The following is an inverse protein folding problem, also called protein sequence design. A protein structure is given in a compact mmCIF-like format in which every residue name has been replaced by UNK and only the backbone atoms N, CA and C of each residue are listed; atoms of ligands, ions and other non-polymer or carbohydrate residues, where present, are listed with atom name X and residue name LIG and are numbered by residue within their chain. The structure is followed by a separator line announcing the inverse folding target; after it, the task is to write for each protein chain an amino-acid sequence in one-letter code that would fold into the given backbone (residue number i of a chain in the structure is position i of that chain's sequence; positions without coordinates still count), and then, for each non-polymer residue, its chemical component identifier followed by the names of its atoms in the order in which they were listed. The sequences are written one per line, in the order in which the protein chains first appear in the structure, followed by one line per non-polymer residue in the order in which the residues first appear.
data_IF_984817448420
#
_entry.id   IF_984817448420
#
_cell.length_a   1.000
_cell.length_b   1.000
_cell.length_c   1.000
_cell.angle_alpha   90.00
_cell.angle_beta   90.00
_cell.angle_gamma   90.00
#
_symmetry.space_group_name_H-M   'P 1'
#
loop_
_entity.id
_entity.type
_entity.pdbx_description
1 polymer ?
#
# COMPACT_ATOMS: atom_id res chain seq x y z
N UNK A 1 9.54 -0.68 -0.52
CA UNK A 1 9.39 0.49 -0.39
C UNK A 1 8.68 0.55 1.52
N UNK A 2 7.91 0.03 2.20
CA UNK A 2 6.98 -0.53 3.11
C UNK A 2 8.31 -0.31 3.86
N UNK A 3 9.12 -1.28 3.76
CA UNK A 3 10.18 -1.71 4.72
C UNK A 3 11.04 -0.23 4.82
N UNK A 4 11.84 0.18 4.07
CA UNK A 4 12.47 1.17 3.39
C UNK A 4 11.66 2.24 4.09
N UNK A 5 10.71 2.85 4.30
CA UNK A 5 10.14 3.60 5.31
C UNK A 5 10.32 3.55 6.71
N UNK A 6 10.07 2.51 7.05
CA UNK A 6 10.86 2.28 8.53
C UNK A 6 12.02 1.97 8.78
N UNK A 7 12.81 2.85 7.78
CA UNK A 7 14.46 2.62 7.67
C UNK A 7 15.13 0.62 7.52
N UNK A 8 14.10 -0.03 7.09
CA UNK A 8 14.71 -1.59 6.54
C UNK A 8 15.05 -1.78 5.32
N UNK A 9 16.26 -1.86 5.32
CA UNK A 9 16.49 -1.99 3.99
C UNK A 9 16.81 -3.23 3.02
N UNK A 10 15.73 -3.67 2.51
CA UNK A 10 15.65 -4.91 1.76
C UNK A 10 15.50 -4.71 0.28
N UNK A 11 15.88 -5.80 -0.63
CA UNK A 11 15.59 -5.56 -1.79
C UNK A 11 14.55 -6.28 -2.23
N UNK A 12 13.60 -5.73 -3.34
CA UNK A 12 12.26 -6.63 -3.68
C UNK A 12 12.71 -8.19 -4.21
N UNK A 13 14.26 -8.00 -4.67
CA UNK A 13 14.37 -9.73 -4.79
C UNK A 13 14.47 -10.41 -3.75
N UNK A 14 14.56 -10.47 -2.14
CA UNK A 14 14.84 -11.13 -1.31
C UNK A 14 12.86 -10.90 -1.11
N UNK A 15 11.94 -10.14 -1.00
CA UNK A 15 10.87 -10.12 -0.62
C UNK A 15 10.41 -10.76 -1.72
N UNK A 16 10.71 -11.40 -3.23
CA UNK A 16 9.82 -11.59 -3.86
C UNK A 16 9.09 -10.85 -4.95
N UNK A 17 9.36 -11.15 -6.01
CA UNK A 17 8.58 -10.57 -7.63
C UNK A 17 7.22 -10.86 -8.38
N UNK A 18 6.82 -12.42 -7.33
CA UNK A 18 5.66 -12.88 -7.79
C UNK A 18 4.20 -12.08 -7.31
N UNK A 19 3.16 -12.41 -8.19
CA UNK A 19 1.75 -12.11 -7.67
C UNK A 19 1.59 -12.40 -6.01
N UNK A 20 1.19 -11.28 -5.48
CA UNK A 20 1.13 -11.91 -3.65
C UNK A 20 -0.56 -10.92 -3.16
N UNK A 21 -0.70 -12.10 -2.28
CA UNK A 21 -2.14 -11.25 -1.49
C UNK A 21 -1.67 -10.69 -0.34
N UNK A 22 -2.56 -10.03 0.22
CA UNK A 22 -2.35 -8.93 0.95
C UNK A 22 -1.87 -9.88 2.32
N UNK A 23 -2.35 -11.36 2.47
CA UNK A 23 -1.85 -11.62 3.98
C UNK A 23 -0.78 -12.37 3.47
N UNK A 24 -0.42 -12.57 2.12
CA UNK A 24 1.47 -13.12 1.60
C UNK A 24 2.11 -11.94 1.66
N UNK A 25 2.06 -10.80 1.68
CA UNK A 25 2.76 -9.59 1.58
C UNK A 25 2.86 -9.37 3.31
N UNK A 26 2.06 -9.17 3.98
CA UNK A 26 2.25 -9.14 5.25
C UNK A 26 3.07 -9.80 5.77
N UNK A 27 3.09 -11.44 5.47
CA UNK A 27 3.64 -12.32 6.08
C UNK A 27 5.39 -12.47 5.42
N UNK A 28 5.98 -11.73 4.44
CA UNK A 28 6.76 -11.54 3.60
C UNK A 28 7.52 -10.55 4.81
N UNK A 29 6.42 -9.23 4.89
CA UNK A 29 7.30 -8.32 5.68
C UNK A 29 7.59 -8.61 7.09
N UNK A 30 7.10 -9.55 7.61
CA UNK A 30 6.59 -9.64 9.15
C UNK A 30 7.86 -10.55 8.86
N UNK A 31 8.64 -11.14 8.29
CA UNK A 31 10.37 -11.81 8.08
C UNK A 31 11.25 -11.18 8.53
N UNK A 32 11.15 -9.18 8.37
CA UNK A 32 12.28 -8.31 8.48
C UNK A 32 11.60 -7.78 9.47
N UNK A 33 10.44 -7.28 9.52
CA UNK A 33 9.83 -6.60 10.67
C UNK A 33 8.35 -6.69 11.14
N UNK A 34 8.14 -7.07 12.18
CA UNK A 34 6.90 -8.13 13.00
C UNK A 34 6.14 -7.16 13.43
N UNK A 35 4.73 -7.67 12.87
CA UNK A 35 3.59 -6.46 13.44
C UNK A 35 2.61 -6.30 11.83
N UNK A 36 3.15 -6.84 11.06
CA UNK A 36 2.40 -5.91 9.72
C UNK A 36 0.86 -7.39 9.54
N UNK A 37 0.07 -6.66 9.02
CA UNK A 37 -1.20 -7.10 9.11
C UNK A 37 -1.90 -7.34 7.76
N UNK A 38 -2.60 -7.70 6.75
CA UNK A 38 -2.74 -7.93 5.87
C UNK A 38 -4.46 -8.35 5.50
N UNK A 39 -5.39 -7.26 5.69
CA UNK A 39 -6.88 -7.36 5.53
C UNK A 39 -7.46 -6.47 4.66
N UNK A 40 -9.09 -6.67 4.18
CA UNK A 40 -9.71 -6.02 3.44
C UNK A 40 -10.35 -5.41 4.55
N UNK A 41 -10.35 -3.99 4.63
CA UNK A 41 -11.14 -2.99 5.14
C UNK A 41 -12.19 -1.80 4.09
N UNK A 42 -13.00 -1.46 5.04
CA UNK A 42 -13.81 -0.42 4.16
C UNK A 42 -13.22 1.45 4.26
N UNK A 43 -13.84 1.71 2.82
CA UNK A 43 -12.66 2.99 2.55
C UNK A 43 -12.70 3.88 3.28
N UNK A 44 -13.83 3.80 4.62
CA UNK A 44 -13.76 4.60 5.78
C UNK A 44 -12.54 3.80 6.62
N UNK A 45 -11.62 3.45 6.14
CA UNK A 45 -10.25 3.68 6.84
C UNK A 45 -9.30 4.14 6.45
N UNK A 46 -9.09 4.55 5.30
CA UNK A 46 -8.44 5.54 4.46
C UNK A 46 -7.32 6.47 5.89
N UNK A 47 -7.65 7.26 6.74
CA UNK A 47 -7.78 8.00 7.55
C UNK A 47 -6.79 7.01 8.85
N UNK A 48 -7.38 6.39 9.02
CA UNK A 48 -6.99 5.34 10.35
C UNK A 48 -5.86 4.75 9.72
N UNK A 49 -6.02 4.16 8.82
CA UNK A 49 -4.32 3.30 8.04
C UNK A 49 -3.47 4.29 7.58
N UNK A 50 -3.73 5.62 7.34
CA UNK A 50 -2.57 6.16 7.11
C UNK A 50 -2.15 7.33 8.66
N UNK A 51 -2.56 6.70 10.16
CA UNK A 51 -1.82 7.06 11.00
C UNK A 51 -1.33 6.22 11.76
N UNK A 52 -0.90 4.82 10.88
CA UNK A 52 0.13 4.01 11.31
C UNK A 52 1.52 3.85 10.49
N UNK A 53 1.28 5.08 9.70
CA UNK A 53 2.72 5.62 8.53
C UNK A 53 2.31 4.99 7.07
N UNK A 54 3.26 4.72 6.48
CA UNK A 54 2.82 4.17 4.90
C UNK A 54 2.54 3.00 5.04
N UNK A 55 1.48 2.80 4.29
CA UNK A 55 0.62 1.31 4.21
C UNK A 55 0.84 1.00 2.44
N UNK A 56 0.69 -0.44 2.40
CA UNK A 56 0.34 -1.26 1.05
C UNK A 56 -1.68 -1.06 0.56
N UNK A 57 -1.65 -0.37 -0.26
CA UNK A 57 -2.94 -0.29 -1.30
C UNK A 57 -2.86 -1.17 -2.39
N UNK A 58 -4.32 -2.09 -2.87
CA UNK A 58 -4.10 -2.59 -3.91
C UNK A 58 -5.59 -1.67 -4.65
N UNK A 59 -4.30 -1.32 -5.55
CA UNK A 59 -5.36 -0.30 -6.67
C UNK A 59 -5.67 -1.30 -8.03
N UNK A 60 -6.53 -0.75 -8.32
CA UNK A 60 -6.91 -1.50 -10.12
C UNK A 60 -6.74 -0.53 -11.16
N UNK A 61 -6.34 -0.84 -12.07
CA UNK A 61 -5.58 0.14 -13.00
C UNK A 61 -7.55 -0.10 -13.86
N UNK A 62 -7.76 1.39 -14.16
CA UNK A 62 -9.52 1.41 -15.07
C UNK A 62 -9.37 0.43 -16.03
N UNK A 63 -10.14 -0.11 -16.12
CA UNK A 63 -10.46 -1.15 -17.82
C UNK A 63 -9.85 -2.93 -17.89
N UNK A 64 -8.75 -2.93 -16.70
CA UNK A 64 -7.94 -4.37 -16.79
C UNK A 64 -8.02 -5.03 -16.29
N UNK A 65 -9.22 -4.39 -14.76
CA UNK A 65 -9.34 -5.49 -13.88
C UNK A 65 -7.84 -6.68 -13.07
N UNK A 66 -6.78 -6.08 -13.89
CA UNK A 66 -5.84 -6.77 -12.72
C UNK A 66 -5.27 -5.19 -11.99
N UNK A 67 -5.34 -5.74 -10.43
CA UNK A 67 -5.13 -4.69 -9.13
C UNK A 67 -3.13 -4.72 -8.96
N UNK A 68 -2.76 -4.07 -8.91
CA UNK A 68 -1.17 -3.88 -8.43
C UNK A 68 -1.33 -3.24 -6.90
N UNK A 69 -0.33 -3.79 -6.57
CA UNK A 69 0.36 -3.08 -4.85
C UNK A 69 0.93 -1.74 -4.71
N UNK A 70 0.14 -0.44 -4.52
CA UNK A 70 1.18 0.64 -4.29
C UNK A 70 1.17 0.78 -2.86
N UNK A 71 2.19 1.94 -2.53
CA UNK A 71 2.30 2.48 -0.95
C UNK A 71 1.62 3.44 -1.03
N UNK A 72 0.58 3.88 -0.29
CA UNK A 72 0.21 5.13 0.20
C UNK A 72 1.20 5.17 1.59
N UNK A 73 2.11 6.79 1.15
CA UNK A 73 2.19 7.25 2.42
C UNK A 73 1.92 8.36 3.07
N UNK A 74 0.49 8.81 2.79
CA UNK A 74 -0.43 9.66 3.84
C UNK A 74 -1.35 10.32 3.05
N UNK A 75 -2.18 11.40 3.91
CA UNK A 75 -2.98 12.46 3.02
C UNK A 75 -2.11 13.73 3.21
N UNK A 76 -2.11 14.47 2.28
CA UNK A 76 -1.73 15.67 2.32
C UNK A 76 -2.60 16.43 3.03
N UNK A 77 -1.76 17.81 3.28
CA UNK A 77 -2.25 19.38 3.67
C UNK A 77 -3.64 19.38 3.19
N UNK A 78 -3.95 19.19 1.94
CA UNK A 78 -5.20 19.66 0.86
C UNK A 78 -5.65 18.70 0.99
N UNK A 79 -5.73 17.15 1.37
CA UNK A 79 -6.48 16.13 1.11
C UNK A 79 -6.17 15.30 0.46
N UNK A 80 -5.09 15.37 -0.38
CA UNK A 80 -4.96 14.44 -1.26
C UNK A 80 -4.08 13.02 -1.05
N UNK A 81 -4.72 11.80 -1.55
CA UNK A 81 -3.89 10.55 -1.11
C UNK A 81 -2.20 10.87 -1.61
N UNK A 82 -1.54 10.35 -1.31
CA UNK A 82 0.45 10.54 -1.56
C UNK A 82 0.34 9.14 -1.99
N UNK A 83 0.84 8.73 -3.19
CA UNK A 83 0.80 7.44 -3.82
C UNK A 83 2.24 7.62 -4.34
N UNK A 84 2.87 6.05 -3.81
CA UNK A 84 4.33 5.63 -4.38
C UNK A 84 3.98 4.37 -5.72
N UNK A 85 3.91 4.30 -6.90
CA UNK A 85 3.38 3.17 -7.62
C UNK A 85 5.03 2.41 -7.85
N UNK A 86 4.93 1.20 -6.99
CA UNK A 86 6.03 0.20 -7.50
C UNK A 86 6.24 0.19 -9.34
N UNK A 87 5.28 -0.37 -9.57
CA UNK A 87 5.30 -0.56 -10.97
C UNK A 87 6.27 0.35 -12.20
N UNK A 88 5.09 1.78 -12.04
CA UNK A 88 5.56 2.50 -12.94
C UNK A 88 7.17 3.26 -12.21
N UNK A 89 7.43 3.11 -10.98
CA UNK A 89 8.32 3.70 -10.27
C UNK A 89 8.15 5.42 -9.93
N UNK A 90 6.96 5.40 -10.12
CA UNK A 90 6.48 6.98 -9.90
C UNK A 90 5.96 7.34 -8.94
N UNK A 91 5.91 8.39 -8.80
CA UNK A 91 4.76 9.33 -7.51
C UNK A 91 3.84 9.87 -8.04
N UNK A 92 2.99 10.15 -7.17
CA UNK A 92 1.85 11.11 -7.83
C UNK A 92 0.35 11.15 -6.78
N UNK A 93 -0.45 12.05 -6.78
CA UNK A 93 -1.54 12.51 -6.09
C UNK A 93 -2.50 12.03 -6.32
N UNK A 94 -3.39 11.78 -5.71
CA UNK A 94 -4.93 11.58 -5.96
C UNK A 94 -5.48 12.23 -4.99
N UNK A 95 -7.02 13.23 -5.68
CA UNK A 95 -7.70 12.89 -4.21
C UNK A 95 -8.59 12.00 -3.57
N UNK A 96 -9.04 12.14 -2.49
CA UNK A 96 -9.75 11.23 -1.80
C UNK A 96 -10.63 10.80 -2.42
N UNK A 97 -11.45 11.10 -3.52
CA UNK A 97 -12.91 10.19 -4.64
C UNK A 97 -12.18 9.67 -5.23
N UNK A 98 -11.29 9.57 -5.82
CA UNK A 98 -9.92 8.95 -6.85
C UNK A 98 -9.74 7.93 -6.49
N UNK A 99 -9.13 8.13 -5.48
CA UNK A 99 -8.45 7.08 -4.68
C UNK A 99 -9.21 5.73 -4.02
N UNK A 100 -10.63 6.02 -3.80
CA UNK A 100 -11.32 5.42 -3.85
C UNK A 100 -11.91 4.52 -4.52
N UNK A 101 -12.28 5.11 -5.67
CA UNK A 101 -12.79 4.88 -6.71
C UNK A 101 -12.03 3.50 -7.49
N UNK A 102 -10.37 3.57 -7.06
CA UNK A 102 -9.36 2.28 -7.87
C UNK A 102 -9.21 1.75 -6.75
N UNK A 103 -9.28 1.84 -5.42
CA UNK A 103 -8.72 0.85 -4.48
C UNK A 103 -10.14 -0.20 -3.72
N UNK A 104 -9.48 -1.36 -3.92
CA UNK A 104 -10.71 -2.64 -3.88
C UNK A 104 -10.75 -2.86 -1.92
N UNK A 105 -9.98 -1.80 -1.11
CA UNK A 105 -10.02 -2.12 0.50
C UNK A 105 -8.85 -3.17 0.50
N UNK A 106 -8.92 -3.58 -0.32
CA UNK A 106 -7.04 -4.84 0.70
C UNK A 106 -6.15 -3.79 0.78
N UNK A 107 -5.48 -3.97 1.83
CA UNK A 107 -4.51 -3.21 3.04
C UNK A 107 -3.51 -4.34 3.12
N UNK A 108 -2.22 -3.77 3.59
CA UNK A 108 -1.22 -4.31 4.10
C UNK A 108 -0.49 -2.93 4.98
N UNK A 109 -0.57 -2.96 6.73
CA UNK A 109 -0.46 -2.15 7.33
C UNK A 109 0.45 -2.48 8.10
N UNK A 110 0.70 -1.61 9.51
CA UNK A 110 1.20 -2.01 10.96
C UNK A 110 0.86 -1.01 11.73
N UNK A 111 0.54 -1.59 12.57
CA UNK A 111 -0.72 -0.96 13.58
C UNK A 111 0.26 0.12 14.30
#
# INVERSE_FOLDING_TARGET
MLLRDRYIFVTQNVIGTELTSMTSLANKLNKFDVGWEGNAVSESSLYALSNTGSWGAMIWDSGSKVGHWVLVKGVDDAGNVIIYDPYQGSRYLMTEQEFKEVWNGHSVYKP
#
